data_IF_151291105720
#
_entry.id   IF_151291105720
#
_cell.length_a   1.000
_cell.length_b   1.000
_cell.length_c   1.000
_cell.angle_alpha   90.00
_cell.angle_beta   90.00
_cell.angle_gamma   90.00
#
_symmetry.space_group_name_H-M   'P 1'
#
loop_
_entity.id
_entity.type
_entity.pdbx_description
1 polymer ?
#
# COMPACT_ATOMS: atom_id res chain seq x y z
N UNK A 1 -4.84 15.94 -7.29
CA UNK A 1 -4.50 15.41 -8.36
C UNK A 1 -4.80 16.52 -9.52
N UNK A 2 -3.97 16.58 -10.39
CA UNK A 2 -4.00 17.15 -11.57
C UNK A 2 -3.33 15.95 -12.75
N UNK A 3 -4.70 16.07 -14.00
CA UNK A 3 -4.26 15.38 -15.24
C UNK A 3 -3.49 16.21 -16.20
N UNK A 4 -3.23 15.37 -17.34
CA UNK A 4 -2.55 15.96 -18.31
C UNK A 4 -3.62 15.95 -19.18
N UNK A 5 -3.07 16.13 -20.89
CA UNK A 5 -4.08 16.25 -21.67
C UNK A 5 -4.61 14.99 -22.25
N UNK A 6 -3.74 14.08 -22.04
CA UNK A 6 -4.34 12.91 -22.12
C UNK A 6 -5.22 12.41 -20.68
N UNK A 7 -5.61 13.11 -20.02
CA UNK A 7 -6.34 12.88 -18.66
C UNK A 7 -5.64 11.46 -17.51
N UNK A 8 -4.21 11.62 -17.91
CA UNK A 8 -3.59 10.93 -16.84
C UNK A 8 -3.25 11.61 -15.37
N UNK A 9 -3.22 10.69 -14.79
CA UNK A 9 -3.06 11.95 -13.38
C UNK A 9 -1.71 11.71 -12.95
N UNK A 10 -1.06 12.86 -13.21
CA UNK A 10 0.28 13.16 -13.25
C UNK A 10 1.37 14.40 -11.99
N UNK A 11 0.34 14.97 -11.39
CA UNK A 11 0.94 15.86 -11.00
C UNK A 11 0.15 15.61 -9.58
N UNK A 12 0.53 16.05 -8.63
CA UNK A 12 0.09 16.08 -7.06
C UNK A 12 0.26 17.52 -6.81
N UNK A 13 -0.98 18.32 -6.03
CA UNK A 13 -0.34 19.39 -6.13
C UNK A 13 -0.99 19.44 -4.85
N UNK A 14 -0.84 20.54 -3.81
CA UNK A 14 -1.66 20.94 -2.13
C UNK A 14 -1.70 22.19 -2.35
N UNK A 15 -3.05 22.56 -1.69
CA UNK A 15 -4.14 23.12 -1.63
C UNK A 15 -4.26 23.64 -0.22
N UNK A 16 -3.79 25.08 0.20
CA UNK A 16 -3.68 25.21 1.80
C UNK A 16 -5.41 25.88 2.06
N UNK A 17 -6.30 25.22 2.65
CA UNK A 17 -8.03 25.45 2.41
C UNK A 17 -7.79 26.89 3.42
N UNK A 18 -8.43 27.51 2.85
CA UNK A 18 -8.59 29.13 3.42
C UNK A 18 -7.72 30.25 2.96
N UNK A 19 -6.90 29.22 2.44
CA UNK A 19 -5.41 30.36 2.16
C UNK A 19 -5.74 30.92 0.40
N UNK A 20 -5.28 32.24 -0.04
CA UNK A 20 -5.30 32.84 -0.81
C UNK A 20 -4.22 32.37 -1.82
N UNK A 21 -3.27 31.77 -1.25
CA UNK A 21 -1.80 31.52 -2.14
C UNK A 21 -2.26 30.73 -3.26
N UNK A 22 -1.20 30.26 -4.18
CA UNK A 22 -1.35 29.42 -5.46
C UNK A 22 -1.51 27.81 -4.86
N UNK A 23 -2.13 27.37 -5.19
CA UNK A 23 -1.46 25.15 -5.07
C UNK A 23 -0.08 25.35 -5.36
N UNK A 24 0.79 24.63 -4.09
CA UNK A 24 2.16 23.43 -4.33
C UNK A 24 2.03 22.58 -5.50
N UNK A 25 2.72 22.60 -6.37
CA UNK A 25 3.18 20.86 -7.11
C UNK A 25 4.15 20.67 -6.09
N UNK A 26 3.72 19.71 -6.09
CA UNK A 26 4.33 18.54 -4.43
C UNK A 26 5.27 17.36 -4.95
N UNK A 27 4.39 16.72 -5.97
CA UNK A 27 4.85 15.43 -6.85
C UNK A 27 5.11 15.69 -8.79
N UNK A 28 5.70 15.03 -9.43
CA UNK A 28 5.34 14.86 -10.85
C UNK A 28 6.16 13.46 -11.11
N UNK A 29 5.00 12.64 -11.77
CA UNK A 29 5.50 11.21 -12.53
C UNK A 29 5.45 11.96 -14.09
N UNK A 30 7.06 12.38 -14.36
CA UNK A 30 7.08 12.14 -15.35
C UNK A 30 6.97 10.96 -16.19
N UNK A 31 6.99 9.48 -16.17
CA UNK A 31 7.25 8.19 -17.00
C UNK A 31 4.93 8.35 -16.79
N UNK A 32 4.75 8.10 -18.18
CA UNK A 32 3.49 8.30 -19.04
C UNK A 32 3.23 7.15 -18.77
N UNK A 33 3.87 5.97 -18.18
CA UNK A 33 3.24 4.43 -17.93
C UNK A 33 2.63 4.42 -16.66
N UNK A 34 2.70 5.75 -16.01
CA UNK A 34 2.48 5.59 -14.55
C UNK A 34 1.44 6.55 -13.79
N UNK A 35 0.55 6.45 -13.43
CA UNK A 35 -1.31 6.94 -12.87
C UNK A 35 -0.51 7.02 -11.30
N UNK A 36 -0.72 8.45 -10.66
CA UNK A 36 -0.38 9.34 -9.31
C UNK A 36 -1.81 8.72 -8.64
N UNK A 37 -1.79 7.86 -7.53
CA UNK A 37 -2.74 7.66 -6.46
C UNK A 37 -2.79 8.95 -5.67
N UNK A 38 -3.80 9.24 -4.47
CA UNK A 38 -3.38 10.02 -3.53
C UNK A 38 -4.43 9.16 -2.29
N UNK A 39 -3.98 8.78 -0.88
CA UNK A 39 -4.43 8.11 -0.31
C UNK A 39 -4.73 8.34 1.34
N UNK A 40 -5.44 7.96 1.77
CA UNK A 40 -5.20 8.32 3.76
C UNK A 40 -4.82 6.57 4.21
N UNK A 41 -4.01 6.69 5.18
CA UNK A 41 -4.60 5.23 6.46
C UNK A 41 -5.77 5.55 7.15
N UNK A 42 -6.46 4.29 7.59
CA UNK A 42 -7.96 4.29 8.03
C UNK A 42 -8.09 5.35 9.64
N UNK A 43 -6.67 4.84 10.06
CA UNK A 43 -6.15 5.77 10.81
C UNK A 43 -6.24 7.30 10.94
N UNK A 44 -5.81 7.42 9.87
CA UNK A 44 -5.71 9.11 9.24
C UNK A 44 -4.89 9.66 9.51
N UNK A 45 -3.65 8.88 9.97
CA UNK A 45 -2.11 8.92 10.33
C UNK A 45 -1.14 9.92 9.27
N UNK A 46 -1.34 8.46 8.05
CA UNK A 46 -0.33 8.44 6.69
C UNK A 46 -1.18 9.01 6.12
N UNK A 47 -0.37 9.65 5.06
CA UNK A 47 -0.74 10.06 3.32
C UNK A 47 0.06 9.02 2.80
N UNK A 48 -0.49 8.43 1.39
CA UNK A 48 -0.06 7.85 0.64
C UNK A 48 -0.13 8.40 -1.04
N UNK A 49 0.99 7.99 -1.37
CA UNK A 49 1.26 8.92 -2.48
C UNK A 49 1.51 7.57 -3.41
N UNK A 50 0.76 6.75 -4.91
CA UNK A 50 1.14 5.73 -5.83
C UNK A 50 1.64 6.45 -6.55
N UNK A 51 2.61 6.03 -7.48
CA UNK A 51 2.66 6.02 -8.79
C UNK A 51 2.36 4.39 -9.15
N UNK A 52 1.14 3.87 -9.83
CA UNK A 52 1.12 3.02 -10.31
C UNK A 52 0.93 2.23 -12.21
N UNK A 53 1.62 1.55 -12.44
CA UNK A 53 1.91 1.31 -13.66
C UNK A 53 0.94 -0.30 -13.90
N UNK A 54 0.98 -0.56 -14.89
CA UNK A 54 0.53 -1.86 -15.33
C UNK A 54 1.21 -3.44 -13.98
N UNK A 55 2.58 -3.30 -14.37
CA UNK A 55 3.44 -3.95 -13.60
C UNK A 55 4.26 -4.16 -12.43
N UNK A 56 4.33 -2.44 -12.26
CA UNK A 56 5.17 -1.84 -11.44
C UNK A 56 4.16 -0.72 -10.63
N UNK A 57 4.66 -0.84 -9.12
CA UNK A 57 3.98 0.26 -8.11
C UNK A 57 4.92 0.54 -7.37
N UNK A 58 5.07 2.09 -7.20
CA UNK A 58 5.83 3.04 -6.45
C UNK A 58 5.03 3.71 -5.38
N UNK A 59 5.29 3.31 -4.16
CA UNK A 59 4.26 3.78 -3.33
C UNK A 59 5.18 4.68 -2.18
N UNK A 60 5.01 6.02 -2.21
CA UNK A 60 6.03 7.15 -1.10
C UNK A 60 4.70 7.22 0.28
N UNK A 61 5.39 7.78 1.30
CA UNK A 61 4.56 8.25 2.99
C UNK A 61 4.72 9.00 3.15
N UNK A 62 3.59 9.70 3.92
CA UNK A 62 3.99 11.23 4.23
C UNK A 62 3.00 10.95 5.71
N UNK A 63 3.62 11.70 7.05
CA UNK A 63 2.56 11.92 7.68
C UNK A 63 1.80 13.19 7.82
N UNK A 64 0.36 12.73 8.08
CA UNK A 64 -0.30 13.62 7.83
C UNK A 64 -0.89 14.39 8.42
N UNK A 65 0.11 14.52 9.89
CA UNK A 65 -0.35 15.74 11.06
C UNK A 65 1.38 16.38 10.48
N UNK A 66 2.01 16.46 9.21
CA UNK A 66 3.24 17.45 8.87
C UNK A 66 2.99 17.21 7.53
N UNK A 67 1.92 17.89 6.68
CA UNK A 67 1.68 17.97 4.87
C UNK A 67 2.72 18.50 4.44
N UNK A 68 3.45 19.23 4.91
CA UNK A 68 4.52 20.23 4.29
C UNK A 68 6.02 19.61 4.68
N UNK A 69 5.76 18.45 5.11
CA UNK A 69 7.17 17.42 5.56
C UNK A 69 7.65 16.73 3.70
N UNK A 70 8.58 15.55 3.74
CA UNK A 70 9.02 15.21 2.67
C UNK A 70 8.36 13.84 2.85
N UNK A 71 7.83 13.20 1.54
CA UNK A 71 7.54 11.99 0.83
C UNK A 71 8.74 11.23 1.01
N UNK A 72 8.44 10.28 1.53
CA UNK A 72 9.44 8.94 1.70
C UNK A 72 8.71 7.59 1.12
N UNK A 73 9.84 7.19 0.06
CA UNK A 73 9.47 5.87 -0.78
C UNK A 73 9.59 5.08 0.56
N UNK A 74 8.34 3.67 0.33
CA UNK A 74 8.65 2.82 0.94
C UNK A 74 9.14 1.92 0.44
N UNK A 75 9.37 1.17 -0.84
CA UNK A 75 10.52 0.70 -0.92
C UNK A 75 11.55 1.21 -2.55
N UNK A 76 12.46 1.07 -3.21
CA UNK A 76 12.95 1.41 -3.86
C UNK A 76 12.57 0.93 -5.74
N UNK A 77 11.45 1.91 -6.08
CA UNK A 77 10.81 1.35 -7.64
C UNK A 77 12.10 0.23 -8.11
N UNK A 78 11.49 -1.06 -8.65
CA UNK A 78 11.66 -2.12 -9.07
C UNK A 78 10.57 -2.56 -10.34
N UNK A 79 11.48 -2.39 -11.87
CA UNK A 79 10.15 -2.91 -12.80
C UNK A 79 9.90 -4.55 -12.27
N UNK A 80 8.63 -5.15 -13.04
CA UNK A 80 7.79 -6.28 -12.84
C UNK A 80 7.76 -6.33 -11.18
N UNK A 81 8.05 -5.53 -10.07
CA UNK A 81 7.76 -5.57 -8.77
C UNK A 81 6.11 -5.05 -8.25
N UNK A 82 5.40 -5.42 -8.13
CA UNK A 82 3.73 -4.95 -7.77
C UNK A 82 3.76 -5.46 -6.27
N UNK A 83 3.46 -4.05 -5.39
CA UNK A 83 2.66 -3.52 -4.12
C UNK A 83 1.99 -2.82 -4.01
N UNK A 84 1.18 -3.05 -2.60
CA UNK A 84 0.37 -2.29 -2.22
C UNK A 84 0.76 -1.96 -0.62
N UNK A 85 0.77 -0.95 0.06
CA UNK A 85 1.11 -0.67 1.79
C UNK A 85 -0.25 -0.25 1.81
N UNK A 86 -0.39 -0.89 3.40
CA UNK A 86 -1.61 -0.52 4.35
C UNK A 86 -0.93 -0.09 5.97
N UNK A 87 -0.68 1.26 5.88
CA UNK A 87 -0.45 1.69 7.35
C UNK A 87 -0.94 1.76 8.36
N UNK A 88 -1.00 1.49 9.35
CA UNK A 88 -1.47 1.48 10.42
C UNK A 88 -0.23 1.76 12.10
N UNK A 89 -0.94 2.64 12.72
CA UNK A 89 0.23 2.82 13.16
C UNK A 89 1.70 3.26 13.30
N UNK A 90 2.69 2.65 13.59
CA UNK A 90 3.94 2.68 12.74
C UNK A 90 4.69 1.40 12.23
N UNK A 91 3.39 0.95 11.54
CA UNK A 91 3.85 -0.40 10.43
C UNK A 91 2.84 -0.37 9.62
N UNK A 92 3.01 -1.21 8.75
CA UNK A 92 1.98 -1.72 7.79
C UNK A 92 2.13 -2.86 6.97
N UNK A 93 0.81 -3.24 6.62
CA UNK A 93 0.69 -4.70 5.70
C UNK A 93 1.37 -3.99 4.20
N UNK A 94 2.32 -5.13 4.12
CA UNK A 94 2.75 -4.90 2.54
C UNK A 94 2.29 -6.19 1.61
N UNK A 95 1.41 -6.28 0.67
CA UNK A 95 1.03 -7.08 -0.13
C UNK A 95 2.15 -6.70 -1.46
N UNK A 96 3.28 -8.13 -1.83
CA UNK A 96 3.75 -7.75 -2.60
C UNK A 96 3.92 -9.22 -3.18
N UNK A 97 4.58 -9.23 -4.66
CA UNK A 97 4.85 -10.42 -5.79
C UNK A 97 6.29 -10.84 -5.60
N UNK A 98 6.91 -10.17 -4.95
CA UNK A 98 8.31 -10.59 -4.80
C UNK A 98 8.91 -11.90 -5.15
N UNK A 99 7.87 -12.86 -4.98
CA UNK A 99 8.37 -14.99 -4.60
C UNK A 99 7.24 -14.94 -5.79
N UNK A 100 6.41 -14.39 -6.58
CA UNK A 100 5.46 -14.62 -7.46
C UNK A 100 3.84 -13.94 -7.92
N UNK A 101 3.53 -14.03 -8.89
CA UNK A 101 2.26 -13.28 -9.20
C UNK A 101 1.02 -13.55 -8.08
N UNK A 102 0.72 -14.55 -7.11
CA UNK A 102 -0.01 -14.63 -6.33
C UNK A 102 0.19 -14.03 -5.38
N UNK A 103 1.11 -13.04 -5.12
CA UNK A 103 1.59 -12.07 -3.74
C UNK A 103 1.74 -12.99 -2.42
N UNK A 104 2.16 -12.09 -1.89
CA UNK A 104 2.46 -12.51 -0.48
C UNK A 104 2.15 -11.38 0.44
N UNK A 105 1.86 -11.78 1.83
CA UNK A 105 1.01 -10.76 2.93
C UNK A 105 2.03 -10.81 4.10
N UNK A 106 2.87 -9.54 4.20
CA UNK A 106 3.77 -9.02 5.29
C UNK A 106 3.04 -7.70 5.96
N UNK A 107 3.60 -8.27 7.31
CA UNK A 107 3.48 -7.26 8.41
C UNK A 107 4.78 -6.61 8.81
N UNK A 108 5.12 -5.23 8.58
CA UNK A 108 6.36 -4.87 8.40
C UNK A 108 6.01 -3.59 9.58
N UNK A 109 7.48 -3.22 10.57
CA UNK A 109 7.69 -2.24 10.94
C UNK A 109 8.01 -0.96 10.20
N UNK A 110 7.80 0.30 10.03
CA UNK A 110 7.92 1.33 9.05
C UNK A 110 9.40 2.68 10.08
N UNK A 111 10.54 1.72 9.44
CA UNK A 111 11.72 2.88 9.98
C UNK A 111 11.40 4.07 9.93
N UNK A 112 12.11 4.59 10.45
CA UNK A 112 12.40 6.22 10.63
C UNK A 112 13.20 7.16 9.94
N UNK A 113 13.35 7.94 9.63
CA UNK A 113 14.81 8.29 9.07
C UNK A 113 14.40 9.28 7.46
N UNK A 114 15.11 9.37 6.50
CA UNK A 114 15.00 10.18 5.38
C UNK A 114 15.43 9.22 4.27
N UNK A 115 15.67 7.92 4.55
CA UNK A 115 15.49 6.91 3.70
C UNK A 115 14.17 6.31 2.92
N UNK A 116 14.42 5.41 2.30
CA UNK A 116 13.37 4.25 2.21
C UNK A 116 12.32 3.50 3.54
N UNK A 117 11.12 3.49 3.79
CA UNK A 117 10.73 2.82 4.33
C UNK A 117 11.03 1.54 4.94
N UNK A 118 11.36 0.82 3.86
CA UNK A 118 12.08 -0.62 3.83
C UNK A 118 12.81 -1.09 2.84
N UNK A 119 13.54 -1.50 3.12
CA UNK A 119 14.52 -2.29 2.49
C UNK A 119 13.94 -3.98 1.86
N UNK A 120 14.80 -4.64 0.26
CA UNK A 120 14.42 -5.96 0.16
C UNK A 120 15.19 -6.88 1.36
N UNK A 121 16.12 -6.49 2.32
CA UNK A 121 16.42 -7.26 3.61
C UNK A 121 15.37 -7.52 4.38
N UNK A 122 14.13 -6.47 4.43
CA UNK A 122 12.87 -6.44 5.43
C UNK A 122 12.30 -7.53 4.81
N UNK A 123 12.14 -7.14 3.79
CA UNK A 123 11.40 -8.16 3.13
C UNK A 123 11.31 -9.79 3.47
N UNK A 124 12.66 -9.85 2.99
CA UNK A 124 13.14 -11.85 3.72
C UNK A 124 13.11 -11.81 4.99
N UNK A 125 13.31 -10.90 6.38
CA UNK A 125 13.09 -10.70 7.39
C UNK A 125 11.85 -10.81 7.82
N UNK A 126 10.76 -9.90 7.29
CA UNK A 126 9.67 -9.77 7.66
C UNK A 126 9.00 -10.79 8.23
N UNK A 127 7.82 -10.49 8.83
CA UNK A 127 7.14 -11.26 9.19
C UNK A 127 5.55 -11.52 8.58
N UNK A 128 5.73 -12.98 7.63
CA UNK A 128 4.55 -13.41 6.89
C UNK A 128 3.29 -13.61 7.17
N UNK A 129 2.30 -12.87 7.21
CA UNK A 129 1.23 -13.52 7.55
C UNK A 129 0.41 -14.31 6.40
N UNK A 130 0.80 -14.08 5.16
CA UNK A 130 0.00 -15.04 4.40
C UNK A 130 1.77 -15.28 3.64
N UNK A 131 2.31 -16.33 3.24
CA UNK A 131 2.79 -16.92 2.65
C UNK A 131 2.44 -16.83 1.19
N UNK A 132 3.11 -16.45 -0.05
CA UNK A 132 2.89 -16.79 -1.69
C UNK A 132 3.08 -18.79 -1.73
N UNK A 133 1.63 -18.53 -2.21
CA UNK A 133 1.53 -19.65 -2.61
C UNK A 133 1.09 -19.99 -4.48
N UNK A 134 0.88 -20.84 -4.89
CA UNK A 134 0.91 -20.83 -6.67
C UNK A 134 -0.26 -21.05 -6.76
N UNK A 135 -1.37 -21.54 -6.08
CA UNK A 135 -2.77 -21.92 -5.57
C UNK A 135 -3.76 -20.98 -5.16
N UNK A 136 -3.11 -19.91 -4.36
CA UNK A 136 -3.77 -18.69 -4.34
C UNK A 136 -3.50 -17.31 -3.88
N UNK A 137 -4.32 -16.60 -4.77
CA UNK A 137 -3.82 -15.26 -4.92
C UNK A 137 -4.26 -14.51 -3.46
N UNK A 138 -3.25 -13.50 -3.03
CA UNK A 138 -3.61 -12.14 -2.11
C UNK A 138 -4.02 -11.32 -2.88
N UNK A 139 -5.26 -11.11 -2.86
CA UNK A 139 -5.85 -10.08 -3.66
C UNK A 139 -5.68 -8.68 -2.98
N UNK A 140 -5.91 -8.27 -1.68
CA UNK A 140 -5.59 -7.05 -1.10
C UNK A 140 -5.93 -7.48 0.47
N UNK A 141 -5.30 -6.47 1.05
CA UNK A 141 -5.47 -6.44 2.73
C UNK A 141 -5.81 -5.04 3.12
N UNK A 142 -6.68 -4.76 4.69
CA UNK A 142 -6.97 -3.77 5.21
C UNK A 142 -7.12 -3.92 6.66
N UNK A 143 -6.31 -2.49 7.58
CA UNK A 143 -5.57 -2.77 8.60
C UNK A 143 -7.04 -1.92 9.28
N UNK A 144 -7.70 -2.78 10.68
CA UNK A 144 -8.38 -2.29 11.27
C UNK A 144 -7.57 -1.92 12.81
N UNK A 145 -8.36 -1.37 13.79
CA UNK A 145 -7.76 -1.17 15.00
C UNK A 145 -7.16 -2.24 16.20
N UNK A 146 -7.55 -3.49 15.96
CA UNK A 146 -7.46 -4.71 16.61
C UNK A 146 -7.18 -5.55 15.28
N UNK A 147 -7.35 -5.97 14.24
CA UNK A 147 -7.50 -7.05 13.50
C UNK A 147 -6.99 -6.44 11.83
N UNK A 148 -6.60 -7.26 10.98
CA UNK A 148 -6.46 -6.93 9.84
C UNK A 148 -7.41 -8.32 8.91
N UNK A 149 -7.70 -7.68 8.10
CA UNK A 149 -8.89 -8.38 6.93
C UNK A 149 -7.86 -8.52 5.61
N UNK A 150 -7.48 -10.02 5.62
CA UNK A 150 -6.91 -10.26 3.63
C UNK A 150 -8.12 -10.53 3.05
N UNK A 151 -8.21 -10.67 2.04
CA UNK A 151 -8.90 -11.43 0.80
C UNK A 151 -8.02 -12.12 0.19
N UNK A 152 -8.04 -13.13 -0.25
CA UNK A 152 -7.26 -14.30 -0.98
C UNK A 152 -8.37 -15.38 -1.99
N UNK A 153 -8.05 -15.13 -2.94
CA UNK A 153 -9.20 -15.81 -4.00
C UNK A 153 -8.04 -17.68 -4.17
N UNK A 154 -8.86 -18.55 -4.13
CA UNK A 154 -8.00 -19.95 -3.72
C UNK A 154 -9.33 -20.48 -4.69
N UNK A 155 -8.98 -21.70 -5.61
CA UNK A 155 -9.73 -22.61 -6.29
C UNK A 155 -11.05 -21.75 -7.13
N UNK A 156 -10.80 -20.27 -7.07
CA UNK A 156 -11.72 -19.40 -7.64
C UNK A 156 -12.88 -18.78 -6.73
N UNK A 157 -12.79 -19.07 -6.11
CA UNK A 157 -13.87 -18.71 -4.62
C UNK A 157 -13.21 -17.49 -3.96
N UNK A 158 -13.58 -16.53 -3.36
CA UNK A 158 -12.79 -15.57 -2.38
C UNK A 158 -13.61 -15.78 -1.22
N UNK A 159 -12.16 -16.24 -0.42
CA UNK A 159 -12.01 -15.66 1.24
C UNK A 159 -11.46 -14.60 2.04
N UNK A 160 -12.12 -14.52 3.11
CA UNK A 160 -11.69 -13.73 3.91
C UNK A 160 -11.11 -14.04 5.02
N UNK A 161 -9.92 -13.64 5.72
CA UNK A 161 -9.15 -14.29 6.22
C UNK A 161 -9.07 -13.02 7.52
N UNK A 162 -9.22 -12.98 8.68
CA UNK A 162 -8.64 -12.24 9.65
C UNK A 162 -7.79 -12.15 10.95
N UNK A 163 -6.79 -11.65 10.59
CA UNK A 163 -5.28 -11.73 11.65
C UNK A 163 -5.73 -10.84 12.77
N UNK A 164 -6.01 -11.35 13.96
CA UNK A 164 -5.32 -10.77 15.08
C UNK A 164 -4.17 -10.11 15.45
N UNK A 165 -4.32 -8.49 15.68
CA UNK A 165 -2.51 -7.56 15.74
C UNK A 165 -2.07 -7.30 17.20
N UNK A 166 -2.99 -8.14 17.85
CA UNK A 166 -2.43 -8.34 19.63
C UNK A 166 -1.66 -9.34 19.74
N UNK A 167 -1.73 -10.58 18.04
CA UNK A 167 -1.33 -11.97 18.44
C UNK A 167 -2.57 -12.83 18.25
N UNK A 168 -2.46 -13.64 18.31
CA UNK A 168 -3.08 -15.22 18.06
C UNK A 168 -3.33 -15.63 16.40
N UNK A 169 -4.08 -16.95 16.32
CA UNK A 169 -4.42 -17.60 15.39
C UNK A 169 -5.04 -17.02 14.43
N UNK A 170 -5.01 -16.98 13.14
CA UNK A 170 -6.02 -16.01 11.79
C UNK A 170 -7.28 -17.27 11.84
N UNK A 171 -8.24 -16.66 11.62
CA UNK A 171 -9.72 -17.21 11.34
C UNK A 171 -9.72 -16.68 10.11
N UNK A 172 -10.72 -17.60 9.45
CA UNK A 172 -11.08 -17.23 8.05
C UNK A 172 -12.48 -17.28 8.37
N UNK A 173 -13.66 -16.04 7.56
CA UNK A 173 -14.75 -16.03 7.04
C UNK A 173 -15.30 -16.83 6.44
N UNK A 174 -16.46 -17.96 6.93
CA UNK A 174 -16.86 -19.11 6.62
C UNK A 174 -18.05 -18.29 5.86
N UNK A 175 -18.39 -18.46 4.49
CA UNK A 175 -19.55 -18.25 3.83
C UNK A 175 -20.44 -19.35 3.54
N UNK A 176 -21.90 -19.21 3.96
CA UNK A 176 -22.83 -19.83 3.50
C UNK A 176 -23.39 -19.63 2.02
N UNK A 177 -22.89 -20.52 1.07
CA UNK A 177 -23.15 -19.82 -0.33
C UNK A 177 -24.69 -20.24 -0.67
N UNK A 178 -25.02 -20.05 -1.14
CA UNK A 178 -26.32 -19.66 -2.04
C UNK A 178 -26.35 -21.28 -2.67
N UNK A 179 -26.42 -22.56 -2.70
CA UNK A 179 -26.70 -23.68 -3.50
C UNK A 179 -27.57 -23.52 -4.77
#
# INVERSE_FOLDING_TARGET
IRHNEARRSHQLWRHQAGGAGPDVLVHEEPNELFNLVVAKSLDGRTLMLGAIAKDTQDWRVLPADRPDGTWREVLPRRTGQEYDITPFGRELLLRVNDRGVNFRLLRLAMKPGRGPVLTPADLKAGRELIAHRPDAMVEGAVAFKTHAVAQVREGGSIKLRIFPLSGGAPRDIAFQELA
#
